data_IF_242575419214
#
_entry.id   IF_242575419214
#
_cell.length_a   1.000
_cell.length_b   1.000
_cell.length_c   1.000
_cell.angle_alpha   90.00
_cell.angle_beta   90.00
_cell.angle_gamma   90.00
#
_symmetry.space_group_name_H-M   'P 1'
#
loop_
_entity.id
_entity.type
_entity.pdbx_description
1 polymer ?
#
# COMPACT_ATOMS: atom_id res chain seq x y z
N UNK A 1 -2.50 2.38 -31.85
CA UNK A 1 -0.49 2.63 -31.36
C UNK A 1 -0.07 3.47 -30.05
N UNK A 2 -1.44 4.49 -29.99
CA UNK A 2 -1.36 4.93 -28.87
C UNK A 2 -1.08 4.37 -27.62
N UNK A 3 -2.07 3.22 -27.51
CA UNK A 3 -2.39 2.28 -26.17
C UNK A 3 -1.12 1.77 -25.84
N UNK A 4 -0.51 0.91 -26.86
CA UNK A 4 1.20 0.52 -26.22
C UNK A 4 2.38 1.35 -26.17
N UNK A 5 1.89 2.95 -26.47
CA UNK A 5 2.76 3.84 -25.99
C UNK A 5 1.96 4.48 -24.26
N UNK A 6 1.04 4.43 -24.02
CA UNK A 6 0.48 4.55 -22.30
C UNK A 6 1.23 3.59 -21.51
N UNK A 7 1.11 2.03 -22.23
CA UNK A 7 1.46 0.45 -21.48
C UNK A 7 2.91 0.76 -21.31
N UNK A 8 3.86 1.28 -22.37
CA UNK A 8 4.98 0.90 -22.02
C UNK A 8 5.95 2.51 -20.82
N UNK A 9 4.90 4.06 -21.09
CA UNK A 9 5.23 4.30 -19.90
C UNK A 9 4.95 4.47 -18.46
N UNK A 10 3.03 3.75 -18.48
CA UNK A 10 3.06 2.89 -17.10
C UNK A 10 4.13 2.16 -16.81
N UNK A 11 4.16 1.09 -17.12
CA UNK A 11 5.39 0.31 -17.03
C UNK A 11 6.52 0.75 -16.42
N UNK A 12 7.35 1.46 -17.15
CA UNK A 12 8.19 2.29 -16.46
C UNK A 12 7.66 3.05 -15.46
N UNK A 13 6.73 3.92 -15.45
CA UNK A 13 6.67 4.29 -13.82
C UNK A 13 6.19 4.08 -12.91
N UNK A 14 5.97 2.41 -12.87
CA UNK A 14 5.39 1.34 -11.95
C UNK A 14 6.69 0.50 -11.05
N UNK A 15 7.96 0.90 -12.16
CA UNK A 15 8.97 0.46 -11.71
C UNK A 15 10.50 1.27 -11.72
N UNK A 16 9.96 2.33 -11.35
CA UNK A 16 11.13 3.34 -11.05
C UNK A 16 10.52 4.28 -9.42
N UNK A 17 11.26 4.75 -8.89
CA UNK A 17 10.88 5.90 -7.46
C UNK A 17 10.66 7.39 -8.08
N UNK A 18 10.74 7.63 -9.49
CA UNK A 18 10.37 8.71 -9.72
C UNK A 18 10.16 9.31 -11.34
N UNK A 19 8.87 10.19 -11.56
CA UNK A 19 9.01 10.45 -13.24
C UNK A 19 10.31 11.00 -13.55
N UNK A 20 11.50 11.30 -13.10
CA UNK A 20 12.88 11.49 -13.71
C UNK A 20 12.98 10.22 -14.19
N UNK A 21 13.21 9.41 -13.14
CA UNK A 21 13.67 8.11 -13.52
C UNK A 21 13.20 7.22 -14.83
N UNK A 22 11.73 7.28 -14.59
CA UNK A 22 10.86 6.88 -15.88
C UNK A 22 10.95 7.40 -16.79
N UNK A 23 11.55 8.61 -17.22
CA UNK A 23 12.06 9.51 -18.67
C UNK A 23 12.75 8.67 -18.92
N UNK A 24 14.20 8.94 -18.08
CA UNK A 24 15.58 8.21 -18.22
C UNK A 24 15.74 7.32 -19.09
N UNK A 25 14.45 6.19 -18.32
CA UNK A 25 14.67 4.74 -18.52
C UNK A 25 13.80 4.73 -19.92
N UNK A 26 12.81 5.20 -20.13
CA UNK A 26 12.28 5.63 -21.34
C UNK A 26 13.09 6.11 -22.61
N UNK A 27 14.05 6.70 -22.56
CA UNK A 27 14.48 7.68 -23.48
C UNK A 27 14.09 9.07 -23.51
N UNK A 28 13.06 9.72 -22.93
CA UNK A 28 11.80 10.78 -23.13
C UNK A 28 12.27 12.09 -22.19
N UNK A 29 12.14 12.84 -23.05
CA UNK A 29 12.50 14.03 -22.00
C UNK A 29 11.25 14.19 -20.99
N UNK A 30 11.45 14.42 -19.77
CA UNK A 30 10.91 14.91 -18.34
C UNK A 30 9.55 15.16 -18.40
N UNK A 31 9.66 16.47 -19.50
CA UNK A 31 8.28 16.72 -19.78
C UNK A 31 7.31 16.25 -20.71
N UNK A 32 7.10 15.34 -21.26
CA UNK A 32 6.40 14.37 -21.80
C UNK A 32 6.04 13.46 -21.04
N UNK A 33 6.89 12.87 -19.87
CA UNK A 33 6.17 12.19 -18.69
C UNK A 33 5.11 12.87 -18.04
N UNK A 34 5.28 14.35 -18.04
CA UNK A 34 4.00 15.03 -17.82
C UNK A 34 3.34 15.81 -18.07
N UNK A 35 3.38 15.24 -19.50
CA UNK A 35 2.07 15.85 -20.37
C UNK A 35 1.48 14.53 -20.51
N UNK A 36 1.55 13.51 -19.93
CA UNK A 36 0.70 12.43 -19.67
C UNK A 36 -0.50 12.39 -18.95
N UNK A 37 0.43 13.13 -17.83
CA UNK A 37 -0.80 13.16 -16.66
C UNK A 37 -1.57 14.37 -17.12
N UNK A 38 -1.52 15.00 -17.83
CA UNK A 38 -2.93 15.51 -18.69
C UNK A 38 -3.87 14.84 -19.44
N UNK A 39 -3.90 13.80 -19.85
CA UNK A 39 -4.11 13.03 -20.43
C UNK A 39 -5.06 11.96 -19.58
N UNK A 40 -6.88 12.43 -19.40
CA UNK A 40 -7.82 11.68 -18.70
C UNK A 40 -7.71 9.96 -18.93
N UNK A 41 -7.67 9.74 -20.16
CA UNK A 41 -7.27 8.18 -20.54
C UNK A 41 -6.43 7.43 -20.12
N UNK A 42 -4.86 8.16 -19.96
CA UNK A 42 -3.65 7.73 -19.54
C UNK A 42 -4.02 7.56 -17.89
N UNK A 43 -4.52 8.81 -17.19
CA UNK A 43 -4.36 8.81 -15.75
C UNK A 43 -5.28 7.65 -14.96
N UNK A 44 -6.46 7.14 -16.19
CA UNK A 44 -7.26 6.14 -15.59
C UNK A 44 -6.21 4.80 -15.71
N UNK A 45 -5.83 4.50 -16.85
CA UNK A 45 -4.93 3.33 -16.80
C UNK A 45 -3.96 3.25 -15.70
N UNK A 46 -3.18 4.56 -15.55
CA UNK A 46 -2.32 4.57 -14.55
C UNK A 46 -2.48 3.86 -13.21
N UNK A 47 -4.18 4.82 -13.09
CA UNK A 47 -4.55 4.75 -11.61
C UNK A 47 -4.79 2.89 -11.72
N UNK A 48 -5.38 2.68 -12.42
CA UNK A 48 -5.79 0.83 -12.60
C UNK A 48 -4.47 -0.02 -12.59
N UNK A 49 -3.57 0.38 -13.05
CA UNK A 49 -2.55 -0.24 -12.65
C UNK A 49 -1.44 -0.30 -11.32
N UNK A 50 -1.86 0.69 -11.01
CA UNK A 50 -1.12 2.14 -9.88
C UNK A 50 -2.17 0.91 -8.26
N UNK A 51 -3.50 0.66 -8.23
CA UNK A 51 -4.43 0.22 -7.82
C UNK A 51 -4.06 -1.63 -7.42
N UNK A 52 -3.40 -1.95 -8.62
CA UNK A 52 -2.92 -3.52 -8.73
C UNK A 52 -1.93 -3.74 -7.44
N UNK A 53 -0.89 -2.63 -8.15
CA UNK A 53 0.14 -2.87 -6.96
C UNK A 53 0.04 -2.29 -5.77
N UNK A 54 -0.44 -1.00 -5.01
CA UNK A 54 -1.24 -0.96 -4.22
C UNK A 54 -1.92 -2.31 -2.90
N UNK A 55 -3.02 -2.78 -3.78
CA UNK A 55 -3.40 -3.92 -3.17
C UNK A 55 -2.60 -4.64 -3.09
N UNK A 56 -1.46 -5.18 -4.11
CA UNK A 56 -0.37 -6.60 -3.37
C UNK A 56 0.57 -6.08 -2.69
N UNK A 57 0.91 -4.91 -2.53
CA UNK A 57 1.83 -4.25 -1.49
C UNK A 57 1.11 -4.30 -0.20
N UNK A 58 0.03 -3.77 0.02
CA UNK A 58 -0.98 -4.12 1.42
C UNK A 58 -0.94 -5.70 2.15
N UNK A 59 -1.70 -6.58 0.66
CA UNK A 59 -1.64 -7.53 1.12
C UNK A 59 -0.33 -8.16 1.56
N UNK A 60 1.00 -7.69 1.51
CA UNK A 60 2.04 -8.41 1.75
C UNK A 60 2.68 -7.56 3.26
N UNK A 61 2.47 -6.46 2.96
CA UNK A 61 2.01 -6.09 4.92
C UNK A 61 1.06 -6.69 5.35
N UNK A 62 0.27 -6.46 5.44
CA UNK A 62 -0.84 -7.70 6.39
C UNK A 62 -0.10 -8.78 6.01
N UNK A 63 0.14 -9.32 5.63
CA UNK A 63 0.78 -10.97 5.73
C UNK A 63 2.15 -10.68 6.57
N UNK A 64 2.81 -9.83 6.80
CA UNK A 64 3.82 -9.24 7.54
C UNK A 64 3.84 -9.48 9.43
N UNK A 65 2.89 -8.67 9.33
CA UNK A 65 1.88 -8.26 10.79
C UNK A 65 1.78 -9.69 11.52
N UNK A 66 1.85 -10.91 11.43
CA UNK A 66 1.56 -11.92 12.13
C UNK A 66 2.80 -12.32 12.43
N UNK A 67 4.35 -12.11 11.99
CA UNK A 67 5.43 -12.59 12.17
C UNK A 67 6.04 -11.45 12.96
N UNK A 68 5.49 -10.58 12.50
CA UNK A 68 6.19 -9.35 13.39
C UNK A 68 5.49 -9.19 14.71
N UNK A 69 4.18 -9.57 15.30
CA UNK A 69 3.37 -9.69 15.97
C UNK A 69 4.46 -10.46 16.92
N UNK A 70 4.44 -11.59 16.47
CA UNK A 70 4.85 -12.96 17.47
C UNK A 70 6.06 -12.55 17.51
N UNK A 71 7.31 -11.40 16.60
CA UNK A 71 8.19 -11.38 17.10
C UNK A 71 8.01 -10.28 18.65
N UNK A 72 7.44 -9.59 18.75
CA UNK A 72 7.04 -8.80 19.76
C UNK A 72 6.99 -9.19 20.78
N UNK A 73 5.72 -10.37 20.72
CA UNK A 73 4.92 -10.80 21.92
C UNK A 73 6.62 -11.92 22.61
N UNK A 74 7.42 -12.78 21.75
CA UNK A 74 8.46 -13.05 22.32
C UNK A 74 9.22 -12.12 22.98
N UNK A 75 9.66 -11.06 22.64
CA UNK A 75 10.08 -9.97 23.64
C UNK A 75 9.80 -9.08 24.59
N UNK A 76 8.42 -9.00 24.67
CA UNK A 76 7.50 -9.39 26.15
C UNK A 76 7.94 -10.14 27.09
N UNK A 77 7.39 -11.54 26.41
CA UNK A 77 7.42 -12.47 27.50
C UNK A 77 9.14 -13.05 28.09
N UNK A 78 10.14 -12.76 26.72
CA UNK A 78 11.55 -12.78 27.81
C UNK A 78 12.10 -12.34 28.56
N UNK A 79 12.20 -12.80 30.04
CA UNK A 79 12.46 -11.89 31.30
C UNK A 79 14.40 -11.66 31.04
N UNK A 80 14.94 -11.85 29.83
CA UNK A 80 16.08 -11.93 30.18
C UNK A 80 16.26 -10.62 28.88
N UNK A 81 15.56 -10.35 28.18
CA UNK A 81 15.34 -9.12 27.42
C UNK A 81 15.63 -8.00 28.24
N UNK A 82 16.32 -7.00 28.33
CA UNK A 82 16.47 -5.48 28.50
C UNK A 82 14.83 -4.67 29.06
N UNK A 83 14.39 -4.77 30.37
CA UNK A 83 13.14 -3.99 30.52
C UNK A 83 12.79 -2.76 29.29
N UNK A 84 13.81 -2.05 28.82
CA UNK A 84 12.85 -0.96 28.18
C UNK A 84 12.56 -1.69 26.88
N UNK A 85 13.31 -2.57 25.88
CA UNK A 85 13.08 -3.16 25.17
C UNK A 85 11.81 -3.84 24.87
N UNK A 86 11.60 -4.37 26.24
CA UNK A 86 10.51 -5.06 27.13
C UNK A 86 9.07 -4.21 26.60
N UNK A 87 9.47 -3.07 27.60
CA UNK A 87 7.97 -2.20 27.50
C UNK A 87 8.14 -1.59 25.98
N UNK A 88 8.99 -1.63 25.25
CA UNK A 88 8.62 -0.75 23.78
C UNK A 88 8.04 -1.90 22.97
N UNK A 89 8.42 -2.95 23.24
CA UNK A 89 7.53 -3.86 22.47
C UNK A 89 5.96 -4.34 23.07
N UNK A 90 5.80 -4.05 24.64
CA UNK A 90 4.37 -4.53 24.80
C UNK A 90 3.74 -2.69 24.23
N UNK A 91 4.40 -1.55 24.57
CA UNK A 91 3.39 -0.45 24.09
C UNK A 91 2.93 -0.34 22.42
N UNK A 92 4.28 -1.29 21.73
CA UNK A 92 4.06 -1.52 19.63
C UNK A 92 2.54 -2.04 20.06
N UNK A 93 2.29 -3.39 20.71
CA UNK A 93 1.72 -4.31 20.68
C UNK A 93 0.06 -3.98 21.17
N UNK A 94 0.36 -3.32 22.38
CA UNK A 94 -1.53 -2.37 22.55
C UNK A 94 -1.87 -1.17 21.82
N UNK A 95 -0.87 -0.51 20.82
CA UNK A 95 -1.11 0.40 19.85
C UNK A 95 -1.69 -0.18 18.86
N UNK A 96 -1.30 -1.33 18.21
CA UNK A 96 -1.49 -1.99 16.93
C UNK A 96 -2.64 -2.72 17.08
N UNK A 97 -2.95 -3.39 18.60
CA UNK A 97 -3.96 -4.03 18.74
C UNK A 97 -5.09 -2.86 18.51
N UNK A 98 -4.98 -2.05 19.18
CA UNK A 98 -6.11 -0.73 19.49
C UNK A 98 -6.55 -0.64 17.99
N UNK A 99 -5.49 -0.07 17.06
CA UNK A 99 -5.85 0.09 15.59
C UNK A 99 -6.20 -0.48 14.92
N UNK A 100 -5.99 -2.23 15.08
CA UNK A 100 -6.22 -3.28 14.15
C UNK A 100 -7.89 -3.24 14.18
N UNK A 101 -8.19 -3.13 15.58
CA UNK A 101 -9.69 -3.23 16.07
C UNK A 101 -10.95 -2.25 15.79
N UNK A 102 -9.97 -1.10 15.58
CA UNK A 102 -10.27 0.00 15.14
C UNK A 102 -10.96 -0.28 13.19
N UNK A 103 -9.80 -0.65 12.67
CA UNK A 103 -9.98 -0.75 11.18
C UNK A 103 -11.30 -2.18 10.78
N UNK A 104 -10.97 -3.37 11.86
CA UNK A 104 -11.66 -4.50 11.59
C UNK A 104 -13.65 -3.66 12.02
N UNK A 105 -13.63 -2.91 13.04
CA UNK A 105 -14.82 -2.39 13.14
C UNK A 105 -15.12 -1.48 11.95
N UNK A 106 -14.53 -0.66 11.23
CA UNK A 106 -14.91 0.28 10.22
C UNK A 106 -15.28 -0.62 9.21
N UNK A 107 -14.68 -2.02 8.78
CA UNK A 107 -15.12 -2.73 7.62
C UNK A 107 -15.52 -3.53 7.89
N UNK A 108 -16.50 -4.06 9.02
CA UNK A 108 -17.77 -4.32 9.62
C UNK A 108 -18.76 -3.58 9.22
N UNK A 109 -19.10 -2.51 9.48
CA UNK A 109 -19.78 -1.18 9.69
C UNK A 109 -20.35 -1.01 8.44
N UNK A 110 -18.84 -0.79 6.99
CA UNK A 110 -19.00 -0.60 5.63
C UNK A 110 -19.92 -1.48 5.15
N UNK A 111 -19.57 -3.03 5.33
CA UNK A 111 -19.79 -3.79 4.76
C UNK A 111 -21.50 -3.89 4.98
N UNK A 112 -21.98 -3.80 6.51
CA UNK A 112 -23.25 -3.55 6.29
C UNK A 112 -24.01 -2.93 6.29
N UNK A 113 -23.60 -1.32 5.56
CA UNK A 113 -24.17 -0.23 4.85
C UNK A 113 -23.91 -0.88 3.20
N UNK A 114 -23.41 -1.26 2.63
CA UNK A 114 -22.96 -1.71 1.29
C UNK A 114 -24.09 -2.32 1.30
N UNK A 115 -24.44 -3.61 1.98
CA UNK A 115 -25.44 -4.83 2.29
C UNK A 115 -26.92 -3.95 2.04
N UNK A 116 -27.37 -3.20 3.01
CA UNK A 116 -27.82 -2.48 3.45
C UNK A 116 -28.83 -1.14 1.91
N UNK A 117 -27.72 -0.76 1.10
CA UNK A 117 -27.66 -0.02 0.29
C UNK A 117 -28.12 -0.82 -0.95
N UNK A 118 -27.43 -2.09 -1.25
CA UNK A 118 -27.46 -2.90 -2.79
C UNK A 118 -28.99 -3.61 -2.36
N UNK A 119 -29.56 -3.72 -1.78
CA UNK A 119 -31.43 -4.64 -1.24
C UNK A 119 -32.27 -3.16 -2.39
N UNK A 120 -31.83 -2.36 -3.00
CA UNK A 120 -32.61 -1.59 -4.11
C UNK A 120 -32.57 -2.13 -5.14
#
# INVERSE_FOLDING_TARGET
MMERRHEKVISALLSTNTREEAAEKLGINSRTIRRYFTDPEFLERYNEATKAIIVNSTQQIQKSLAPAISTLKAIVEDENTNVHARVSAARSLLEYGIRLTEINDIGDRLDKLEEAMGEE
#
